data_IF_630669968538
#
_entry.id   IF_630669968538
#
_cell.length_a   1.000
_cell.length_b   1.000
_cell.length_c   1.000
_cell.angle_alpha   90.00
_cell.angle_beta   90.00
_cell.angle_gamma   90.00
#
_symmetry.space_group_name_H-M   'P 1'
#
loop_
_entity.id
_entity.type
_entity.pdbx_description
1 polymer ?
#
# COMPACT_ATOMS: atom_id res chain seq x y z
N UNK A 1 7.50 -17.28 20.77
CA UNK A 1 7.29 -15.72 20.40
C UNK A 1 6.57 -15.91 18.90
N UNK A 2 5.58 -15.43 18.94
CA UNK A 2 5.07 -14.80 17.08
C UNK A 2 6.05 -14.11 17.09
N UNK A 3 6.05 -14.15 15.46
CA UNK A 3 6.86 -12.97 14.43
C UNK A 3 5.84 -12.24 14.10
N UNK A 4 6.38 -10.99 14.03
CA UNK A 4 5.41 -9.50 13.37
C UNK A 4 5.06 -9.76 12.32
N UNK A 5 5.19 -10.69 11.22
CA UNK A 5 4.77 -11.58 9.82
C UNK A 5 3.56 -12.34 9.99
N UNK A 6 3.37 -13.14 11.33
CA UNK A 6 2.29 -13.65 11.49
C UNK A 6 1.40 -12.86 11.97
N UNK A 7 1.28 -11.74 12.14
CA UNK A 7 0.62 -10.85 12.47
C UNK A 7 -0.04 -9.73 11.17
N UNK A 8 0.52 -9.93 10.16
CA UNK A 8 0.14 -9.19 8.99
C UNK A 8 -1.28 -10.33 8.33
N UNK A 9 -2.26 -9.26 7.82
CA UNK A 9 -3.59 -9.24 7.40
C UNK A 9 -3.38 -9.16 5.94
N UNK A 10 -4.19 -10.37 5.26
CA UNK A 10 -4.27 -10.13 3.75
C UNK A 10 -5.59 -11.01 3.30
N UNK A 11 -6.33 -10.30 2.55
CA UNK A 11 -7.83 -10.74 2.20
C UNK A 11 -7.97 -9.95 1.06
N UNK A 12 -9.51 -10.32 0.08
CA UNK A 12 -9.78 -9.78 -1.06
C UNK A 12 -10.08 -8.69 -0.55
N UNK A 13 -9.68 -7.59 -0.84
CA UNK A 13 -9.97 -5.78 -0.41
C UNK A 13 -11.26 -5.70 -1.18
N UNK A 14 -12.07 -6.45 -1.67
CA UNK A 14 -13.87 -6.14 -2.36
C UNK A 14 -14.38 -6.30 -1.19
N UNK A 15 -14.02 -7.46 -0.07
CA UNK A 15 -15.44 -7.64 1.10
C UNK A 15 -14.46 -7.03 2.61
N UNK A 16 -12.86 -7.15 2.30
CA UNK A 16 -12.07 -6.32 3.09
C UNK A 16 -11.40 -4.93 2.89
N UNK A 17 -11.98 -4.15 3.86
CA UNK A 17 -11.96 -2.87 3.54
C UNK A 17 -10.37 -2.09 4.36
N UNK A 18 -9.52 -3.05 5.21
CA UNK A 18 -8.50 -2.40 5.31
C UNK A 18 -7.24 -3.25 4.48
N UNK A 19 -7.54 -3.82 2.86
CA UNK A 19 -6.59 -4.42 2.45
C UNK A 19 -6.06 -3.14 1.63
N UNK A 20 -4.94 -2.83 1.31
CA UNK A 20 -4.43 -1.89 0.44
C UNK A 20 -4.57 -2.23 -0.74
N UNK A 21 -4.59 -1.12 -1.72
CA UNK A 21 -5.01 -1.64 -2.97
C UNK A 21 -3.95 -1.45 -4.03
N UNK A 22 -3.28 -1.93 -4.92
CA UNK A 22 -2.02 -1.24 -5.47
C UNK A 22 -2.57 -1.01 -6.76
N UNK A 23 -2.62 0.14 -7.46
CA UNK A 23 -2.84 0.49 -8.88
C UNK A 23 -1.56 0.41 -9.63
N UNK A 24 -0.96 -0.24 -10.74
CA UNK A 24 -0.08 -0.40 -11.92
C UNK A 24 -1.00 0.33 -13.10
N UNK A 25 -0.48 1.10 -13.45
CA UNK A 25 -0.67 0.97 -14.97
C UNK A 25 -0.20 -0.31 -15.84
N UNK A 26 -0.95 0.27 -17.03
CA UNK A 26 -0.77 -1.35 -17.76
C UNK A 26 0.21 -0.82 -19.11
N UNK A 27 0.97 -1.65 -19.35
CA UNK A 27 2.62 -1.53 -20.63
C UNK A 27 3.07 -0.44 -20.18
N UNK A 28 3.09 -0.45 -19.10
CA UNK A 28 4.75 -0.16 -18.38
C UNK A 28 6.27 -0.70 -18.72
N UNK A 29 7.27 0.17 -19.18
CA UNK A 29 8.33 -0.23 -19.71
C UNK A 29 9.67 0.37 -18.74
N UNK A 30 10.70 -0.70 -18.69
CA UNK A 30 11.74 -0.51 -18.26
C UNK A 30 12.65 0.58 -18.53
N UNK A 31 12.72 1.25 -17.07
CA UNK A 31 13.70 2.28 -16.87
C UNK A 31 12.95 3.63 -17.26
N UNK A 32 11.47 3.89 -17.58
CA UNK A 32 10.69 4.76 -17.63
C UNK A 32 9.89 5.01 -16.02
N UNK A 33 9.35 6.87 -15.99
CA UNK A 33 8.99 6.77 -14.35
C UNK A 33 7.41 5.72 -15.13
N UNK A 34 7.42 5.12 -13.46
CA UNK A 34 5.46 4.57 -13.34
C UNK A 34 5.24 5.12 -12.01
N UNK A 35 4.04 5.82 -12.43
CA UNK A 35 3.18 6.35 -11.08
C UNK A 35 2.49 4.76 -10.61
N UNK A 36 2.82 4.53 -9.68
CA UNK A 36 2.27 4.15 -8.68
C UNK A 36 1.10 4.39 -7.36
N UNK A 37 0.14 3.57 -7.53
CA UNK A 37 -0.66 4.57 -6.36
C UNK A 37 -1.52 3.29 -5.70
N UNK A 38 -1.31 4.15 -4.04
CA UNK A 38 -1.88 2.76 -3.69
C UNK A 38 -2.92 3.66 -2.69
N UNK A 39 -4.28 2.39 -2.39
CA UNK A 39 -5.45 3.26 -1.36
C UNK A 39 -6.00 2.05 -0.61
N UNK A 40 -6.25 2.80 0.32
CA UNK A 40 -7.66 1.95 1.50
C UNK A 40 -9.12 2.34 1.20
N UNK A 41 -10.29 1.07 1.04
CA UNK A 41 -11.14 1.51 0.80
C UNK A 41 -11.57 1.82 -0.55
N UNK A 42 -11.09 1.10 -1.91
CA UNK A 42 -11.81 1.19 -3.02
C UNK A 42 -13.28 1.07 -2.88
N UNK A 43 -13.69 -0.21 -2.55
CA UNK A 43 -14.59 -0.78 -2.83
C UNK A 43 -15.41 -0.43 -1.70
N UNK A 44 -15.03 -1.08 -0.54
CA UNK A 44 -15.51 -0.23 1.05
C UNK A 44 -15.18 0.99 1.48
N UNK A 45 -15.43 1.90 1.72
CA UNK A 45 -14.92 3.01 2.58
C UNK A 45 -14.39 2.45 3.99
N UNK A 46 -13.16 2.78 4.12
CA UNK A 46 -12.79 2.80 6.02
C UNK A 46 -13.09 3.99 6.33
N UNK A 47 -13.58 3.88 7.78
CA UNK A 47 -13.82 4.95 8.55
C UNK A 47 -12.53 6.02 8.49
N UNK A 48 -12.90 7.37 9.43
CA UNK A 48 -11.48 8.33 9.09
C UNK A 48 -11.70 9.09 10.25
N UNK A 49 -11.75 8.95 11.22
CA UNK A 49 -12.36 9.27 12.38
C UNK A 49 -10.89 9.67 13.08
N UNK A 50 -10.97 10.46 14.61
CA UNK A 50 -10.29 10.21 15.61
C UNK A 50 -9.54 8.97 16.55
N UNK A 51 -10.70 8.55 16.59
CA UNK A 51 -10.80 7.45 16.96
C UNK A 51 -10.29 5.72 16.06
N UNK A 52 -10.98 6.32 15.10
CA UNK A 52 -10.25 4.83 13.93
C UNK A 52 -9.83 5.39 12.50
N UNK A 53 -8.48 5.20 12.21
CA UNK A 53 -8.50 5.66 11.21
C UNK A 53 -6.66 4.82 10.39
N UNK A 54 -6.76 5.08 9.23
CA UNK A 54 -5.53 4.18 8.44
C UNK A 54 -4.49 5.38 8.75
N UNK A 55 -3.53 5.01 9.68
CA UNK A 55 -1.97 5.50 9.92
C UNK A 55 -1.29 5.93 8.77
N UNK A 56 -0.74 5.05 8.01
CA UNK A 56 0.39 5.11 7.52
C UNK A 56 0.20 4.10 6.23
N UNK A 57 0.84 3.74 5.22
CA UNK A 57 0.82 2.68 3.92
C UNK A 57 2.07 3.17 3.40
N UNK A 58 2.88 2.05 2.87
CA UNK A 58 4.24 1.78 2.61
C UNK A 58 4.40 0.89 1.74
N UNK A 59 4.93 1.34 0.45
CA UNK A 59 5.37 0.51 -0.48
C UNK A 59 6.83 -0.46 -0.54
N UNK A 60 6.84 -1.34 -1.44
CA UNK A 60 8.32 -2.32 -1.42
C UNK A 60 8.14 -3.27 -2.69
N UNK A 61 9.50 -2.79 -3.32
CA UNK A 61 9.51 -3.99 -4.44
C UNK A 61 10.16 -4.85 -4.14
N UNK A 62 9.98 -5.62 -4.31
CA UNK A 62 10.64 -7.43 -4.18
C UNK A 62 11.01 -7.54 -5.85
N UNK A 63 12.29 -7.45 -6.71
CA UNK A 63 12.75 -7.77 -7.89
C UNK A 63 12.49 -9.53 -7.87
N UNK A 64 11.89 -10.52 -8.97
CA UNK A 64 11.88 -11.49 -8.72
C UNK A 64 12.55 -12.58 -8.81
N UNK A 65 13.90 -12.04 -8.76
CA UNK A 65 15.14 -13.13 -8.34
C UNK A 65 16.40 -11.53 -7.32
N UNK A 66 15.79 -11.28 -7.13
CA UNK A 66 16.11 -10.15 -5.81
C UNK A 66 16.48 -10.93 -4.50
N UNK A 67 17.70 -10.91 -3.54
CA UNK A 67 17.60 -11.13 -2.04
C UNK A 67 17.33 -10.50 -1.16
N UNK A 68 16.78 -9.31 -1.54
CA UNK A 68 15.79 -8.29 -0.14
C UNK A 68 14.68 -7.55 -0.91
N UNK A 69 13.65 -6.98 -0.34
CA UNK A 69 12.78 -6.11 -0.70
C UNK A 69 13.42 -4.42 -0.58
N UNK A 70 13.13 -3.38 -1.40
CA UNK A 70 13.49 -2.05 -1.49
C UNK A 70 12.14 -1.29 -0.88
N UNK A 71 12.05 -0.65 -0.11
CA UNK A 71 11.42 0.60 0.22
C UNK A 71 11.13 1.58 -0.51
N UNK A 72 9.79 2.04 -1.06
CA UNK A 72 9.88 2.55 -2.75
C UNK A 72 8.86 3.80 -1.80
N UNK A 73 8.22 3.53 -0.91
CA UNK A 73 7.69 4.95 -0.33
C UNK A 73 7.04 4.66 1.01
N UNK A 74 7.10 6.20 1.75
CA UNK A 74 5.74 5.80 2.93
C UNK A 74 5.34 6.72 3.39
N UNK A 75 3.70 6.63 3.42
CA UNK A 75 2.69 7.61 3.49
C UNK A 75 2.26 7.76 4.32
N UNK A 76 2.04 8.96 5.47
CA UNK A 76 1.33 9.27 6.71
C UNK A 76 0.11 10.09 6.53
N UNK A 77 -0.76 9.51 7.12
CA UNK A 77 -1.99 10.22 6.81
C UNK A 77 -1.98 10.26 8.41
N UNK A 78 -2.00 11.92 8.72
CA UNK A 78 -2.09 12.68 9.69
C UNK A 78 -2.99 13.70 10.49
N UNK A 79 -4.35 13.74 9.00
CA UNK A 79 -5.33 14.57 10.15
C UNK A 79 -6.44 13.39 9.69
N UNK A 80 -7.44 13.39 10.85
CA UNK A 80 -8.77 12.37 10.69
C UNK A 80 -9.45 13.18 11.45
N UNK A 81 -9.86 14.36 10.88
CA UNK A 81 -11.01 15.31 11.75
C UNK A 81 -10.42 16.50 12.41
N UNK A 82 -9.19 16.63 12.91
CA UNK A 82 -8.62 18.36 13.39
C UNK A 82 -8.36 19.13 12.89
N UNK A 83 -9.39 20.09 13.22
CA UNK A 83 -10.01 21.58 12.62
C UNK A 83 -10.80 21.02 11.31
N UNK A 84 -12.25 20.01 11.29
CA UNK A 84 -12.31 19.40 10.12
C UNK A 84 -11.55 18.62 8.82
N UNK A 85 -10.07 18.97 8.93
CA UNK A 85 -9.18 17.86 8.26
C UNK A 85 -9.20 16.71 7.99
N UNK A 86 -9.60 16.27 6.90
CA UNK A 86 -8.99 14.88 6.53
C UNK A 86 -8.42 14.26 5.58
N UNK A 87 -7.20 13.56 5.90
CA UNK A 87 -6.37 13.24 4.98
C UNK A 87 -6.70 11.35 4.42
N UNK A 88 -7.10 11.33 3.37
CA UNK A 88 -7.80 10.01 2.94
C UNK A 88 -6.57 9.06 2.77
N UNK A 89 -6.67 7.89 3.00
CA UNK A 89 -5.75 7.17 2.45
C UNK A 89 -5.31 6.51 1.43
N UNK A 90 -4.71 7.12 0.83
CA UNK A 90 -4.17 7.38 -0.63
C UNK A 90 -3.07 8.05 -0.78
N UNK A 91 -2.43 7.42 -1.59
CA UNK A 91 -1.10 7.98 -1.99
C UNK A 91 -0.56 7.63 -3.34
N UNK A 92 0.45 8.20 -4.19
CA UNK A 92 0.85 7.84 -5.52
C UNK A 92 2.40 8.27 -4.97
N UNK A 93 2.97 7.70 -5.79
CA UNK A 93 4.84 7.88 -6.07
C UNK A 93 5.33 7.41 -7.52
N UNK A 94 5.93 8.13 -8.05
CA UNK A 94 6.84 7.95 -9.19
C UNK A 94 7.65 7.32 -9.04
N UNK A 95 8.40 6.24 -9.71
CA UNK A 95 9.64 5.13 -9.17
C UNK A 95 9.69 4.52 -10.87
N UNK A 96 11.15 4.60 -10.52
CA UNK A 96 11.66 3.41 -12.54
C UNK A 96 12.06 2.35 -11.58
N UNK A 97 11.79 1.47 -12.12
CA UNK A 97 12.39 -0.08 -12.33
C UNK A 97 13.12 -0.21 -13.31
N UNK A 98 14.18 -1.06 -13.09
CA UNK A 98 15.24 -2.06 -13.93
C UNK A 98 14.35 -3.29 -14.37
N UNK A 99 13.42 -4.11 -14.08
CA UNK A 99 13.26 -5.30 -13.76
C UNK A 99 11.43 -5.88 -13.30
N UNK A 100 11.38 -7.17 -13.99
CA UNK A 100 9.78 -7.25 -13.53
C UNK A 100 9.74 -8.01 -11.67
N UNK A 101 9.03 -7.85 -10.92
CA UNK A 101 9.44 -8.52 -10.22
C UNK A 101 7.25 -8.27 -9.43
N UNK A 102 7.37 -8.08 -7.76
CA UNK A 102 6.65 -7.51 -7.20
C UNK A 102 6.31 -6.14 -6.29
N UNK A 103 5.52 -5.55 -6.20
CA UNK A 103 5.10 -4.23 -5.60
C UNK A 103 4.44 -5.03 -4.46
N UNK A 104 4.64 -4.69 -3.29
CA UNK A 104 4.13 -5.01 -2.22
C UNK A 104 3.95 -3.96 -1.58
N UNK A 105 2.53 -4.12 -0.98
CA UNK A 105 2.21 -2.73 -0.12
C UNK A 105 1.36 -3.33 1.67
N UNK A 106 1.99 -2.58 2.66
CA UNK A 106 1.54 -2.74 4.10
C UNK A 106 0.90 -1.06 4.21
N UNK A 107 -0.51 -1.67 5.10
CA UNK A 107 -1.23 -0.73 5.84
C UNK A 107 -1.19 -0.71 7.46
N UNK A 108 -1.47 -0.03 8.11
CA UNK A 108 -1.66 0.15 9.25
C UNK A 108 -2.83 1.36 9.66
N UNK A 109 -4.06 -0.13 10.57
CA UNK A 109 -4.99 0.58 10.70
C UNK A 109 -4.42 1.16 12.36
N UNK A 110 -5.18 1.74 13.17
CA UNK A 110 -4.47 2.36 14.50
C UNK A 110 -5.44 1.32 15.60
N UNK A 111 -6.62 0.58 15.04
CA UNK A 111 -6.85 -0.29 15.77
C UNK A 111 -7.24 -1.90 15.66
N UNK A 112 -7.19 -1.91 14.18
CA UNK A 112 -7.47 -3.03 13.92
C UNK A 112 -5.91 -3.79 12.60
N UNK A 113 -5.02 -2.75 13.31
CA UNK A 113 -3.42 -3.48 12.98
C UNK A 113 -3.34 -3.38 11.41
N UNK A 114 -2.16 -4.70 11.45
CA UNK A 114 -1.28 -5.25 10.25
C UNK A 114 -2.07 -5.71 8.94
N UNK A 115 -1.88 -4.97 7.57
CA UNK A 115 -2.19 -5.18 6.71
C UNK A 115 -1.91 -5.25 5.18
N UNK A 116 -1.56 -6.06 4.70
CA UNK A 116 -0.68 -6.71 3.42
C UNK A 116 -1.40 -6.80 2.27
N UNK A 117 -0.59 -6.10 0.81
CA UNK A 117 -1.15 -7.06 -0.43
C UNK A 117 -0.16 -6.84 -1.58
N UNK A 118 -0.50 -7.22 -2.11
CA UNK A 118 0.80 -7.89 -3.58
C UNK A 118 -0.13 -7.40 -4.40
N UNK A 119 1.06 -6.53 -5.68
CA UNK A 119 0.90 -6.61 -7.08
C UNK A 119 2.02 -7.91 -8.08
N UNK A 120 1.90 -8.02 -9.16
CA UNK A 120 2.88 -8.11 -9.92
C UNK A 120 3.38 -7.21 -11.01
N UNK A 121 4.72 -6.39 -10.83
CA UNK A 121 4.86 -6.07 -12.06
C UNK A 121 5.96 -6.29 -12.96
N UNK A 122 5.09 -6.48 -14.49
CA UNK A 122 5.56 -7.03 -15.40
C UNK A 122 5.82 -6.25 -16.83
N UNK A 123 7.29 -6.14 -17.41
CA UNK A 123 7.84 -5.22 -17.86
C UNK A 123 7.92 -6.34 -19.73
N UNK A 124 7.16 -5.52 -20.36
CA UNK A 124 7.35 -6.25 -21.84
C UNK A 124 8.44 -6.22 -22.49
#
# INVERSE_FOLDING_TARGET
MKSLGQLLQSGDWKGEKHVPVIHIPQNVKVGEPIEIKVSIGDEIRHPNELEHHIKWIKLFYFKKNGKFPVEIASFDFVSHGEDGVITEPVGSVQVRLNDSGFIYAMAYCNIHGLWENKEEILFK
#
